data_IF_473812879773
#
_entry.id   IF_473812879773
#
_cell.length_a   1.000
_cell.length_b   1.000
_cell.length_c   1.000
_cell.angle_alpha   90.00
_cell.angle_beta   90.00
_cell.angle_gamma   90.00
#
_symmetry.space_group_name_H-M   'P 1'
#
loop_
_entity.id
_entity.type
_entity.pdbx_description
1 polymer ?
#
# COMPACT_ATOMS: atom_id res chain seq x y z
N UNK A 1 -71.01 -22.50 10.47
CA UNK A 1 -69.89 -23.92 10.53
C UNK A 1 -68.60 -23.07 10.25
N UNK A 2 -68.02 -23.63 11.13
CA UNK A 2 -65.82 -23.46 10.73
C UNK A 2 -65.19 -22.39 10.86
N UNK A 3 -64.90 -21.99 12.30
CA UNK A 3 -63.48 -21.30 12.17
C UNK A 3 -62.79 -20.91 11.65
N UNK A 4 -61.61 -19.69 11.50
CA UNK A 4 -60.54 -20.05 11.39
C UNK A 4 -60.34 -18.24 12.09
N UNK A 5 -59.24 -18.04 13.26
CA UNK A 5 -58.86 -16.99 13.67
C UNK A 5 -56.80 -17.34 13.12
N UNK A 6 -56.78 -16.62 12.34
CA UNK A 6 -55.83 -16.14 11.47
C UNK A 6 -54.67 -15.63 12.40
N UNK A 7 -53.83 -16.22 13.20
CA UNK A 7 -52.74 -15.59 14.34
C UNK A 7 -51.68 -15.80 13.29
N UNK A 8 -51.44 -14.15 13.17
CA UNK A 8 -50.25 -13.57 12.37
C UNK A 8 -49.12 -13.55 13.38
N UNK A 9 -48.27 -14.49 13.69
CA UNK A 9 -46.97 -14.66 14.05
C UNK A 9 -45.87 -14.02 13.13
N UNK A 10 -45.95 -12.58 13.72
CA UNK A 10 -44.66 -11.64 13.35
C UNK A 10 -43.21 -12.12 13.70
N UNK A 11 -42.64 -12.94 13.27
CA UNK A 11 -41.67 -13.50 13.48
C UNK A 11 -40.67 -12.05 13.04
N UNK A 12 -40.16 -11.32 13.75
CA UNK A 12 -39.12 -9.80 14.23
C UNK A 12 -38.06 -10.77 13.92
N UNK A 13 -37.19 -11.35 13.00
CA UNK A 13 -36.11 -11.24 12.36
C UNK A 13 -35.02 -10.25 12.69
N UNK A 14 -34.64 -10.49 14.12
CA UNK A 14 -33.73 -9.73 14.67
C UNK A 14 -32.34 -9.12 13.89
N UNK A 15 -32.54 -8.80 12.76
CA UNK A 15 -31.35 -8.72 11.87
C UNK A 15 -30.47 -7.32 12.96
N UNK A 16 -29.48 -8.43 13.78
CA UNK A 16 -28.62 -7.34 14.13
C UNK A 16 -27.30 -6.77 13.38
N UNK A 17 -27.53 -6.22 12.99
CA UNK A 17 -26.48 -5.46 12.64
C UNK A 17 -25.08 -6.24 12.68
N UNK A 18 -24.62 -7.25 12.01
CA UNK A 18 -22.69 -7.43 12.28
C UNK A 18 -22.12 -6.03 12.29
N UNK A 19 -22.20 -5.09 13.09
CA UNK A 19 -21.26 -4.18 12.91
C UNK A 19 -19.89 -5.05 12.30
N UNK A 20 -19.24 -4.77 11.44
CA UNK A 20 -17.89 -5.17 11.22
C UNK A 20 -16.82 -4.69 11.90
N UNK A 21 -16.77 -5.24 13.45
CA UNK A 21 -15.22 -5.21 14.30
C UNK A 21 -14.45 -4.01 13.35
N UNK A 22 -15.01 -2.39 13.37
CA UNK A 22 -14.41 -1.59 12.75
C UNK A 22 -13.10 -1.36 13.93
N UNK A 23 -11.54 -1.89 13.60
CA UNK A 23 -10.34 -2.19 13.93
C UNK A 23 -10.18 -1.00 14.94
N UNK A 24 -9.55 -1.19 15.77
CA UNK A 24 -9.41 -0.16 17.04
C UNK A 24 -8.68 0.76 16.24
N UNK A 25 -8.97 2.04 16.04
CA UNK A 25 -7.99 2.96 16.00
C UNK A 25 -6.47 3.10 16.37
N UNK A 26 -5.30 2.63 15.52
CA UNK A 26 -3.96 2.74 15.97
C UNK A 26 -3.96 3.70 17.34
N UNK A 27 -3.25 3.51 18.54
CA UNK A 27 -2.46 4.57 19.33
C UNK A 27 -1.33 5.66 18.38
N UNK A 28 -1.92 6.76 18.73
CA UNK A 28 -1.30 8.57 18.54
C UNK A 28 0.45 7.73 18.15
N UNK A 29 0.81 7.91 16.94
CA UNK A 29 2.00 7.50 16.50
C UNK A 29 2.61 6.05 15.69
N UNK A 30 1.72 5.58 16.33
CA UNK A 30 1.96 3.93 15.26
C UNK A 30 1.73 4.25 13.80
N UNK A 31 2.70 3.67 12.71
CA UNK A 31 2.78 3.73 11.79
C UNK A 31 2.08 2.61 11.01
N UNK A 32 1.12 2.82 10.35
CA UNK A 32 0.52 1.36 9.90
C UNK A 32 0.87 1.08 8.57
N UNK A 33 2.06 -0.05 7.75
CA UNK A 33 2.77 0.56 6.33
C UNK A 33 1.95 -1.18 5.82
N UNK A 34 1.98 -0.93 4.15
CA UNK A 34 1.88 -2.22 3.49
C UNK A 34 2.93 -1.93 2.50
N UNK A 35 3.05 -3.22 1.70
CA UNK A 35 3.92 -3.20 0.31
C UNK A 35 3.11 -3.33 -0.60
N UNK A 36 3.27 -2.60 -1.94
CA UNK A 36 2.58 -2.49 -3.30
C UNK A 36 3.71 -3.10 -4.27
N UNK A 37 3.92 -4.68 -4.45
CA UNK A 37 4.89 -5.27 -5.38
C UNK A 37 4.34 -5.22 -6.95
N UNK A 38 2.91 -4.89 -7.13
CA UNK A 38 2.84 -4.60 -8.42
C UNK A 38 2.75 -3.20 -9.13
N UNK A 39 4.06 -3.14 -9.15
CA UNK A 39 3.95 -1.33 -10.00
C UNK A 39 3.40 -0.92 -10.87
N UNK A 40 3.09 -1.89 -11.64
CA UNK A 40 2.16 -1.28 -12.68
C UNK A 40 0.83 -1.05 -12.43
N UNK A 41 0.08 -0.82 -11.15
CA UNK A 41 -0.72 -0.28 -11.16
C UNK A 41 -0.93 0.98 -10.92
N UNK A 42 0.28 1.57 -10.64
CA UNK A 42 -0.14 3.45 -10.76
C UNK A 42 0.04 3.80 -11.92
N UNK A 43 0.08 3.36 -12.93
CA UNK A 43 -0.49 3.55 -14.22
C UNK A 43 -1.61 4.23 -14.30
N UNK A 44 -2.59 4.04 -13.98
CA UNK A 44 -4.31 4.11 -13.99
C UNK A 44 -4.39 5.35 -12.91
N UNK A 45 -5.02 6.01 -13.15
CA UNK A 45 -5.96 7.03 -12.76
C UNK A 45 -6.71 6.28 -11.55
N UNK A 46 -7.72 5.37 -12.50
CA UNK A 46 -8.29 4.31 -11.37
C UNK A 46 -7.83 3.46 -10.25
N UNK A 47 -7.01 2.94 -10.53
CA UNK A 47 -6.00 1.95 -9.54
C UNK A 47 -5.27 2.81 -8.83
N UNK A 48 -5.08 3.59 -8.94
CA UNK A 48 -4.09 4.42 -8.20
C UNK A 48 -5.43 4.96 -6.87
N UNK A 49 -6.72 5.35 -7.51
CA UNK A 49 -7.40 5.91 -6.31
C UNK A 49 -8.05 4.69 -5.47
N UNK A 50 -7.93 3.24 -6.21
CA UNK A 50 -8.39 2.51 -5.80
C UNK A 50 -7.36 2.07 -4.25
N UNK A 51 -6.38 2.05 -4.92
CA UNK A 51 -4.87 1.59 -3.57
C UNK A 51 -5.06 2.51 -2.61
N UNK A 52 -5.17 3.42 -2.86
CA UNK A 52 -5.56 4.81 -2.04
C UNK A 52 -6.60 5.26 -1.24
N UNK A 53 -7.80 4.47 -1.47
CA UNK A 53 -8.83 4.68 -0.96
C UNK A 53 -8.57 3.22 -0.16
N UNK A 54 -8.19 2.13 -0.50
CA UNK A 54 -8.02 1.22 0.34
C UNK A 54 -7.06 1.25 1.93
N UNK A 55 -5.61 2.28 1.40
CA UNK A 55 -4.52 3.01 2.27
C UNK A 55 -5.51 4.01 3.40
N UNK A 56 -6.62 4.26 3.23
CA UNK A 56 -7.53 5.62 3.65
C UNK A 56 -8.25 4.93 4.66
N UNK A 57 -9.04 3.59 4.02
CA UNK A 57 -10.13 2.54 4.61
C UNK A 57 -9.16 1.82 5.59
N UNK A 58 -7.76 1.69 5.40
CA UNK A 58 -7.28 0.61 6.72
C UNK A 58 -6.45 1.35 7.54
N UNK A 59 -6.22 2.69 6.99
CA UNK A 59 -5.32 3.79 8.42
C UNK A 59 -3.68 3.36 8.33
N UNK A 60 -3.50 2.79 6.69
CA UNK A 60 -1.83 2.81 6.30
C UNK A 60 -1.52 4.14 6.05
N UNK A 61 -0.83 4.39 6.86
CA UNK A 61 0.11 5.62 6.22
C UNK A 61 1.68 5.69 6.03
N UNK A 62 1.75 4.79 5.41
CA UNK A 62 3.23 4.36 4.39
C UNK A 62 2.78 3.12 3.49
N UNK A 63 3.20 3.17 2.39
CA UNK A 63 3.57 2.37 1.26
C UNK A 63 4.76 1.78 1.10
N UNK A 64 5.17 0.51 0.89
CA UNK A 64 6.44 0.45 0.31
C UNK A 64 6.48 0.06 -1.28
N UNK A 65 6.35 0.97 -2.25
CA UNK A 65 6.73 0.43 -3.83
C UNK A 65 7.91 0.48 -4.67
N UNK A 66 7.57 -1.30 -4.99
CA UNK A 66 8.48 -1.98 -5.68
C UNK A 66 9.23 -0.63 -6.80
N UNK A 67 10.37 -0.23 -6.65
CA UNK A 67 10.81 0.34 -8.25
C UNK A 67 11.31 -0.60 -9.25
N UNK A 68 10.31 0.25 -10.19
CA UNK A 68 9.92 -0.50 -11.43
C UNK A 68 10.25 0.12 -12.52
N UNK A 69 11.77 -0.07 -13.50
CA UNK A 69 11.91 0.45 -14.66
C UNK A 69 11.44 0.83 -15.83
N UNK A 70 10.14 -0.12 -16.09
CA UNK A 70 8.95 -0.11 -17.22
C UNK A 70 7.82 1.06 -16.33
N UNK A 71 7.84 1.13 -15.19
CA UNK A 71 7.02 2.08 -15.37
C UNK A 71 7.22 3.71 -14.93
N UNK A 72 6.70 4.79 -15.87
CA UNK A 72 6.92 5.93 -16.47
C UNK A 72 6.67 6.31 -15.18
N UNK A 73 8.43 7.93 -14.85
CA UNK A 73 8.41 8.52 -14.00
C UNK A 73 7.20 9.03 -13.59
N UNK A 74 6.36 10.31 -14.97
CA UNK A 74 5.25 10.79 -14.42
C UNK A 74 3.67 9.86 -13.93
N UNK A 75 4.01 8.23 -14.00
CA UNK A 75 3.08 7.48 -12.77
C UNK A 75 3.37 7.51 -11.20
N UNK A 76 4.83 7.27 -11.33
CA UNK A 76 5.46 7.94 -9.79
C UNK A 76 4.91 8.87 -9.16
N UNK A 77 4.75 9.77 -10.10
CA UNK A 77 4.54 11.82 -9.70
C UNK A 77 3.31 11.76 -9.03
N UNK A 78 2.58 11.42 -10.20
CA UNK A 78 1.13 11.26 -9.64
C UNK A 78 0.50 10.26 -8.51
N UNK A 79 0.81 8.87 -8.27
CA UNK A 79 0.29 8.29 -7.09
C UNK A 79 1.56 8.79 -6.03
N UNK A 80 2.31 9.58 -6.26
CA UNK A 80 3.18 10.01 -4.71
C UNK A 80 2.65 11.09 -4.19
N UNK A 81 2.34 12.17 -5.46
CA UNK A 81 1.37 13.31 -4.94
C UNK A 81 -0.04 13.21 -4.81
N UNK A 82 -0.65 11.82 -4.72
CA UNK A 82 -1.87 11.81 -4.65
C UNK A 82 -2.00 11.35 -3.04
N UNK A 83 -1.23 10.26 -3.07
CA UNK A 83 -0.61 9.60 -1.46
C UNK A 83 -0.08 10.17 -0.18
N UNK A 84 0.71 11.46 -0.73
CA UNK A 84 0.95 12.64 0.35
C UNK A 84 -0.09 13.31 0.23
N UNK A 85 -1.13 14.11 -0.54
CA UNK A 85 -2.08 14.81 0.16
C UNK A 85 -3.05 13.83 1.03
N UNK A 86 -2.98 12.66 0.91
CA UNK A 86 -3.86 12.20 1.89
C UNK A 86 -2.75 11.42 2.82
N UNK A 87 -1.88 12.27 3.28
CA UNK A 87 -0.73 11.90 4.23
C UNK A 87 0.08 10.73 4.36
N UNK A 88 0.27 9.90 3.22
CA UNK A 88 0.32 8.55 3.04
C UNK A 88 1.96 8.88 1.96
N UNK A 89 2.69 8.09 2.90
CA UNK A 89 4.47 7.84 2.69
C UNK A 89 4.64 7.10 1.74
N UNK A 90 5.60 7.35 0.78
CA UNK A 90 5.75 6.77 -0.40
C UNK A 90 7.35 6.41 0.12
N UNK A 91 7.64 4.77 0.13
CA UNK A 91 8.87 5.00 0.56
C UNK A 91 9.45 3.52 -1.04
N UNK A 92 10.01 3.82 -1.38
CA UNK A 92 11.01 3.31 -2.79
C UNK A 92 11.20 1.00 -2.28
N UNK A 93 10.74 0.83 -2.61
CA UNK A 93 11.19 -1.43 -2.26
C UNK A 93 12.38 -1.73 -3.22
N UNK A 94 13.01 -2.23 -2.97
CA UNK A 94 13.65 -3.25 -3.86
C UNK A 94 14.52 -4.16 -3.28
N UNK A 95 14.99 -4.98 -3.78
CA UNK A 95 16.26 -6.33 -3.28
C UNK A 95 15.86 -7.33 -3.82
N UNK A 96 16.99 -8.18 -3.66
CA UNK A 96 17.14 -9.73 -3.93
C UNK A 96 18.10 -10.31 -3.25
N UNK A 97 17.87 -11.72 -3.00
CA UNK A 97 18.73 -12.68 -1.43
C UNK A 97 19.94 -12.50 -2.40
N UNK A 98 20.05 -12.57 -3.39
CA UNK A 98 21.96 -12.72 -3.88
C UNK A 98 22.57 -10.88 -3.85
N UNK A 99 21.91 -10.01 -2.98
CA UNK A 99 22.37 -9.00 -2.99
C UNK A 99 23.61 -8.95 -1.96
N UNK A 100 23.64 -9.98 -0.96
CA UNK A 100 24.75 -9.99 0.26
C UNK A 100 25.95 -10.36 -1.04
N UNK A 101 26.33 -10.74 -2.04
CA UNK A 101 27.36 -10.97 -2.49
C UNK A 101 28.05 -9.77 -3.02
N UNK A 102 29.43 -10.02 -2.85
CA UNK A 102 30.29 -8.74 -3.51
C UNK A 102 29.87 -7.89 -4.70
N UNK A 103 29.74 -9.11 -5.50
CA UNK A 103 29.33 -8.57 -6.92
C UNK A 103 27.99 -8.37 -7.13
N UNK A 104 27.08 -8.15 -6.61
CA UNK A 104 25.78 -8.06 -6.88
C UNK A 104 25.40 -6.83 -5.71
N UNK A 105 26.13 -7.02 -4.54
CA UNK A 105 25.79 -5.92 -3.62
C UNK A 105 25.92 -4.12 -3.92
N UNK A 106 26.36 -3.93 -5.06
CA UNK A 106 26.34 -2.85 -5.72
C UNK A 106 24.66 -2.39 -5.99
N UNK A 107 23.70 -2.95 -6.36
CA UNK A 107 22.32 -2.81 -6.46
C UNK A 107 21.58 -2.00 -5.64
N UNK A 108 22.39 -2.36 -4.33
CA UNK A 108 21.73 -1.42 -3.41
C UNK A 108 22.01 -0.13 -3.82
N UNK A 109 23.13 0.32 -4.16
CA UNK A 109 23.41 1.90 -3.94
C UNK A 109 23.04 1.94 -5.20
N UNK A 110 22.43 1.44 -6.36
CA UNK A 110 22.14 1.95 -8.03
C UNK A 110 20.35 2.15 -7.49
N UNK A 111 20.05 1.82 -6.41
CA UNK A 111 18.25 1.69 -6.22
C UNK A 111 19.25 3.42 -5.01
N UNK A 112 19.24 3.48 -4.06
CA UNK A 112 19.67 5.16 -3.58
C UNK A 112 19.72 5.67 -4.13
N UNK A 113 20.36 5.85 -5.72
CA UNK A 113 20.82 6.88 -6.61
C UNK A 113 19.95 7.41 -7.59
N UNK A 114 18.90 5.65 -7.35
CA UNK A 114 17.72 5.84 -8.82
C UNK A 114 16.76 7.01 -7.88
N UNK A 115 16.36 6.87 -6.47
CA UNK A 115 15.45 8.00 -5.20
C UNK A 115 15.89 9.02 -5.71
N UNK A 116 17.44 9.08 -5.08
CA UNK A 116 18.17 10.63 -5.05
C UNK A 116 17.55 10.94 -6.81
N UNK A 117 18.18 10.51 -7.64
CA UNK A 117 17.99 10.90 -9.02
C UNK A 117 16.85 11.21 -9.35
N UNK A 118 15.21 10.64 -9.21
CA UNK A 118 14.12 10.54 -9.20
C UNK A 118 13.61 12.28 -7.86
N UNK A 119 14.01 12.10 -6.91
CA UNK A 119 13.44 12.99 -5.97
C UNK A 119 14.45 14.65 -6.14
N UNK A 120 15.26 14.45 -7.38
CA UNK A 120 16.16 15.68 -7.64
C UNK A 120 14.93 16.74 -8.39
N UNK A 121 14.36 16.20 -9.35
CA UNK A 121 13.77 16.44 -10.70
C UNK A 121 12.55 16.65 -10.11
N UNK A 122 11.84 16.66 -8.81
CA UNK A 122 10.19 16.34 -8.56
C UNK A 122 9.80 17.19 -7.63
N UNK A 123 8.48 18.18 -7.47
CA UNK A 123 8.33 18.96 -6.08
C UNK A 123 8.59 17.81 -4.75
N UNK A 124 8.46 18.86 -3.94
CA UNK A 124 8.65 17.86 -2.70
C UNK A 124 7.46 16.82 -2.39
N UNK A 125 6.34 17.16 -2.69
CA UNK A 125 5.18 16.59 -2.29
C UNK A 125 4.97 15.49 -3.53
N UNK A 126 5.83 15.11 -4.12
CA UNK A 126 6.74 14.33 -5.61
C UNK A 126 7.32 12.98 -5.35
N UNK A 127 8.28 13.69 -4.25
CA UNK A 127 9.29 12.39 -3.63
C UNK A 127 9.39 11.37 -3.14
N UNK A 128 9.69 10.66 -2.93
CA UNK A 128 10.17 9.22 -2.29
C UNK A 128 10.33 9.82 -0.98
N UNK A 129 9.62 9.42 0.18
CA UNK A 129 10.29 10.05 1.43
C UNK A 129 11.33 8.83 2.14
N UNK A 130 11.11 7.71 1.78
CA UNK A 130 12.33 6.56 1.99
C UNK A 130 12.37 5.51 1.07
N UNK A 131 13.49 4.67 1.99
CA UNK A 131 13.64 3.28 1.02
C UNK A 131 13.41 1.68 2.01
N UNK A 132 13.45 1.07 1.80
CA UNK A 132 13.07 -0.13 1.96
C UNK A 132 14.02 -0.99 1.14
N UNK A 133 15.08 -1.66 2.05
CA UNK A 133 15.81 -2.75 1.24
C UNK A 133 15.21 -3.72 1.91
N UNK A 134 14.52 -4.89 0.68
CA UNK A 134 14.33 -6.31 1.02
C UNK A 134 14.92 -7.57 0.51
N UNK A 135 16.17 -7.68 1.04
CA UNK A 135 17.16 -8.63 0.81
C UNK A 135 16.96 -10.06 1.83
N UNK A 136 16.49 -10.97 1.29
CA UNK A 136 16.20 -12.21 1.45
C UNK A 136 17.18 -13.19 1.79
N UNK A 137 18.08 -13.10 2.44
CA UNK A 137 19.22 -14.24 1.82
C UNK A 137 19.05 -15.76 2.17
N UNK A 138 18.02 -15.66 3.44
CA UNK A 138 17.58 -17.00 3.38
C UNK A 138 16.92 -18.20 2.56
N UNK A 139 16.56 -17.27 1.51
CA UNK A 139 16.27 -18.00 0.21
C UNK A 139 17.53 -18.48 -0.83
N UNK A 140 18.42 -18.21 -0.02
CA UNK A 140 19.83 -18.84 -0.65
C UNK A 140 20.09 -20.05 -0.92
N UNK A 141 20.40 -20.80 -1.98
CA UNK A 141 20.69 -22.46 -1.43
C UNK A 141 21.94 -22.39 -0.34
N UNK A 142 22.36 -23.36 0.57
CA UNK A 142 23.17 -23.40 1.07
C UNK A 142 24.33 -23.99 1.01
#
# INVERSE_FOLDING_TARGET
MVKYLIMAVILFASFIPTAGAMASPLAPGTIKTTWLWNTSLVNSPESRNEILEFAAEQHVSRIYLQVDPDVAVDAYRAFIKQATSLGVQIHALDGAPDWIYLDTRHRMTETINWVKAYNREVTEEERFTGIQMDIEPYILPE
#
